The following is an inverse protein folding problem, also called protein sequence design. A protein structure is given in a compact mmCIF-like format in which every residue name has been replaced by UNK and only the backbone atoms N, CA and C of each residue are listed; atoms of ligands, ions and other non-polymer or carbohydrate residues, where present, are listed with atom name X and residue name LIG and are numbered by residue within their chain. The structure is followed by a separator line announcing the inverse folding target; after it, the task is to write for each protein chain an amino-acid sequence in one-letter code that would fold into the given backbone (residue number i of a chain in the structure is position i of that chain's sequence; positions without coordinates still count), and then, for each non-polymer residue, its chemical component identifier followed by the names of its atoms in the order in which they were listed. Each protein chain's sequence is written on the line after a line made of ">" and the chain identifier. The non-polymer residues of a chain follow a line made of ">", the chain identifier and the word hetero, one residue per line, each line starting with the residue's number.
data_IF_137533743332
#
_entry.id   IF_137533743332
#
_cell.length_a   1.000
_cell.length_b   1.000
_cell.length_c   1.000
_cell.angle_alpha   90.00
_cell.angle_beta   90.00
_cell.angle_gamma   90.00
#
_symmetry.space_group_name_H-M   'P 1'
#
loop_
_entity.id
_entity.type
_entity.pdbx_description
1 polymer ?
#
# COMPACT_ATOMS: atom_id res chain seq x y z
N UNK A 1 5.06 27.65 23.17
CA UNK A 1 6.13 27.57 22.58
C UNK A 1 7.77 28.31 22.89
N UNK A 2 9.01 27.49 23.53
CA UNK A 2 10.47 28.54 23.33
C UNK A 2 10.41 29.00 22.13
N UNK A 3 10.30 30.71 22.24
CA UNK A 3 11.08 31.06 20.73
C UNK A 3 12.52 31.28 20.82
N UNK A 4 13.09 31.52 19.47
CA UNK A 4 14.59 32.37 19.35
C UNK A 4 14.20 33.37 18.63
N UNK A 5 15.30 34.37 18.88
CA UNK A 5 14.65 35.70 17.96
C UNK A 5 15.67 35.73 16.85
N UNK A 6 16.48 35.08 16.88
CA UNK A 6 17.80 34.55 15.76
C UNK A 6 18.33 33.32 15.73
N UNK A 7 18.82 32.48 14.86
CA UNK A 7 19.22 30.98 15.08
C UNK A 7 20.23 30.96 16.47
N UNK A 8 21.24 32.34 16.71
CA UNK A 8 22.22 32.23 17.71
C UNK A 8 21.62 32.78 18.86
N UNK A 9 20.53 33.28 19.27
CA UNK A 9 19.91 33.39 20.42
C UNK A 9 19.53 32.20 21.09
N UNK A 10 19.42 32.47 22.55
CA UNK A 10 19.49 31.79 23.38
C UNK A 10 17.72 31.52 23.73
N UNK A 11 16.98 29.83 23.63
CA UNK A 11 16.04 29.19 23.38
C UNK A 11 15.52 30.67 24.64
N UNK A 12 14.08 30.75 24.65
CA UNK A 12 13.45 31.31 26.05
C UNK A 12 13.54 30.74 26.83
N UNK A 13 13.00 30.60 28.18
CA UNK A 13 12.61 29.59 29.73
C UNK A 13 11.55 29.09 29.07
N UNK A 14 11.21 27.61 29.64
CA UNK A 14 10.41 26.78 29.23
C UNK A 14 9.52 26.81 30.36
N UNK A 15 8.33 26.85 29.84
CA UNK A 15 6.97 26.98 30.55
C UNK A 15 5.80 25.69 31.30
N UNK A 16 5.98 25.27 32.18
CA UNK A 16 5.11 23.91 32.72
C UNK A 16 3.72 24.71 32.20
N UNK A 17 3.12 22.93 31.12
CA UNK A 17 1.87 23.37 30.29
C UNK A 17 0.59 23.10 31.23
N UNK A 18 0.93 21.86 32.09
CA UNK A 18 -0.28 21.38 32.89
C UNK A 18 0.75 21.70 34.91
N UNK A 19 0.43 22.63 35.39
CA UNK A 19 1.01 22.85 36.50
C UNK A 19 0.57 22.40 37.90
N UNK A 20 -0.42 21.70 37.81
CA UNK A 20 -0.73 20.59 38.98
C UNK A 20 -1.27 19.32 38.69
N UNK A 21 -0.57 19.05 36.87
CA UNK A 21 -0.67 17.49 36.82
C UNK A 21 0.49 17.35 36.71
N UNK A 22 0.95 15.88 37.25
CA UNK A 22 1.97 14.94 37.01
C UNK A 22 1.87 14.18 36.28
N UNK A 23 2.82 14.14 34.84
CA UNK A 23 2.43 13.11 33.86
C UNK A 23 3.59 12.58 33.02
N UNK A 24 3.89 11.66 32.55
CA UNK A 24 5.14 11.20 31.58
C UNK A 24 4.58 10.72 30.12
N UNK A 25 5.75 10.85 29.47
CA UNK A 25 5.20 10.41 27.68
C UNK A 25 4.69 10.93 27.23
N UNK A 26 4.08 12.66 27.24
CA UNK A 26 3.02 13.12 26.74
C UNK A 26 2.95 12.53 25.15
N UNK A 27 1.51 13.00 24.41
CA UNK A 27 1.31 12.70 23.14
C UNK A 27 0.47 13.35 22.47
N UNK A 28 0.04 14.59 21.83
CA UNK A 28 -0.45 15.34 21.43
C UNK A 28 -1.60 15.48 19.90
N UNK A 29 -2.46 15.57 19.71
CA UNK A 29 -3.34 15.40 18.78
C UNK A 29 -2.74 15.96 17.41
N UNK A 30 -3.16 16.00 16.64
CA UNK A 30 -2.49 16.35 15.10
C UNK A 30 -3.20 17.94 15.16
N UNK A 31 -4.32 18.18 15.43
CA UNK A 31 -4.99 19.29 16.20
C UNK A 31 -4.52 20.42 16.92
N UNK A 32 -3.89 19.76 17.68
CA UNK A 32 -3.02 20.30 19.02
C UNK A 32 -4.15 20.99 20.42
N UNK A 33 -5.13 19.96 19.98
CA UNK A 33 -6.85 20.10 21.44
C UNK A 33 -6.86 18.87 22.21
N UNK A 34 -6.13 18.24 22.00
CA UNK A 34 -5.94 16.93 22.73
C UNK A 34 -4.22 16.45 23.58
N UNK A 35 -4.24 16.18 24.61
CA UNK A 35 -2.87 15.86 25.11
C UNK A 35 -3.53 14.57 26.01
N UNK A 36 -2.53 13.17 25.88
CA UNK A 36 -2.72 11.76 26.18
C UNK A 36 -1.66 12.41 26.73
N UNK A 37 -1.48 11.81 28.21
CA UNK A 37 0.03 10.95 29.08
C UNK A 37 -0.32 10.17 29.87
N UNK A 38 0.74 9.64 30.44
CA UNK A 38 0.40 8.77 31.74
C UNK A 38 0.92 9.01 33.20
N UNK A 39 0.00 9.11 33.92
CA UNK A 39 -0.03 8.88 35.34
C UNK A 39 -0.53 8.32 36.32
N UNK A 40 0.37 7.80 37.35
CA UNK A 40 -0.17 6.88 38.74
C UNK A 40 -0.79 7.70 39.72
N UNK A 41 -0.89 8.61 39.62
CA UNK A 41 -0.74 9.45 40.76
C UNK A 41 -2.05 10.62 40.71
N UNK A 42 -2.79 10.43 39.58
CA UNK A 42 -3.92 11.05 39.62
C UNK A 42 -5.38 10.16 40.19
N UNK A 43 -6.14 10.61 41.05
CA UNK A 43 -7.36 10.04 41.48
C UNK A 43 -8.26 9.02 40.49
N UNK A 44 -8.61 8.00 40.59
CA UNK A 44 -9.63 7.40 39.70
C UNK A 44 -8.70 6.78 38.90
N UNK A 45 -7.42 6.31 38.94
CA UNK A 45 -6.79 5.33 38.00
C UNK A 45 -7.35 3.84 38.50
N UNK A 46 -6.68 2.61 37.26
CA UNK A 46 -6.97 1.58 38.02
C UNK A 46 -6.28 0.52 37.97
N UNK A 47 -5.05 1.22 37.84
CA UNK A 47 -3.58 0.69 37.85
C UNK A 47 -2.02 1.24 38.22
N UNK A 48 -1.00 0.71 37.44
CA UNK A 48 -0.36 1.10 37.49
C UNK A 48 0.20 2.63 36.85
N UNK A 49 0.50 2.83 36.00
CA UNK A 49 0.55 4.21 35.14
C UNK A 49 -0.71 4.00 34.06
N UNK A 50 -1.60 4.58 34.01
CA UNK A 50 -2.75 4.98 33.13
C UNK A 50 -2.97 5.88 32.27
N UNK A 51 -3.31 6.14 31.10
CA UNK A 51 -3.11 6.70 30.11
C UNK A 51 -4.30 7.64 30.24
N UNK A 52 -4.29 9.15 30.44
CA UNK A 52 -4.95 9.63 30.72
C UNK A 52 -5.17 10.94 29.19
N UNK A 53 -6.07 11.60 29.72
CA UNK A 53 -6.73 12.94 28.75
C UNK A 53 -7.04 14.18 29.31
N UNK A 54 -6.69 15.71 28.26
CA UNK A 54 -6.47 16.86 28.70
C UNK A 54 -6.74 17.08 27.02
N UNK A 55 -7.96 18.34 27.37
CA UNK A 55 -8.40 18.64 26.29
C UNK A 55 -8.54 20.13 26.33
N UNK A 56 -9.01 20.69 25.15
CA UNK A 56 -8.34 22.47 25.20
C UNK A 56 -9.37 23.11 23.63
N UNK A 57 -9.88 24.06 24.07
CA UNK A 57 -10.77 24.58 22.89
C UNK A 57 -10.11 24.66 21.69
N UNK A 58 -8.81 25.89 22.33
CA UNK A 58 -7.60 26.74 21.07
C UNK A 58 -6.27 25.86 21.53
N UNK A 59 -5.35 26.30 20.55
CA UNK A 59 -3.91 25.91 20.56
C UNK A 59 -2.78 26.30 21.49
N UNK A 60 -3.71 27.87 21.86
CA UNK A 60 -3.30 28.92 22.57
C UNK A 60 -3.94 28.65 24.17
N UNK A 61 -5.36 28.19 23.89
CA UNK A 61 -6.37 27.77 25.66
C UNK A 61 -5.63 26.83 26.44
N UNK A 62 -6.54 27.27 27.49
CA UNK A 62 -5.65 26.30 28.86
C UNK A 62 -6.44 24.99 28.72
N UNK A 63 -5.61 23.86 29.61
CA UNK A 63 -6.08 22.63 29.57
C UNK A 63 -7.08 22.34 30.41
N UNK A 64 -8.18 21.04 30.05
CA UNK A 64 -8.98 20.81 30.97
C UNK A 64 -8.55 19.95 32.26
N UNK A 65 -9.19 19.63 32.99
CA UNK A 65 -9.02 18.67 34.06
C UNK A 65 -8.36 17.00 33.74
N UNK A 66 -7.81 16.33 33.70
CA UNK A 66 -7.29 15.31 33.17
C UNK A 66 -8.74 14.19 33.53
N UNK A 67 -9.06 13.20 32.57
CA UNK A 67 -9.98 12.13 32.50
C UNK A 67 -9.06 10.90 32.04
N UNK A 68 -9.36 10.11 32.98
CA UNK A 68 -8.89 8.28 32.92
C UNK A 68 -10.22 7.98 31.62
N UNK A 69 -9.05 6.78 30.73
CA UNK A 69 -9.63 6.54 29.87
C UNK A 69 -10.53 5.11 29.97
N UNK A 70 -9.90 4.91 31.00
CA UNK A 70 -10.59 3.71 30.99
C UNK A 70 -10.49 2.60 30.23
N UNK A 71 -11.16 0.84 30.36
CA UNK A 71 -11.23 0.26 29.61
C UNK A 71 -11.64 -0.12 28.30
N UNK A 72 -11.15 -0.65 27.30
CA UNK A 72 -10.16 -1.37 27.27
C UNK A 72 -9.07 -0.66 27.42
N UNK A 73 -8.57 0.56 27.24
CA UNK A 73 -7.57 1.32 26.53
C UNK A 73 -6.50 0.77 28.09
N UNK A 74 -6.91 1.05 29.57
CA UNK A 74 -6.29 1.06 30.43
C UNK A 74 -6.75 -0.20 31.04
N UNK A 75 -6.27 -0.66 31.33
CA UNK A 75 -6.24 -1.74 32.68
C UNK A 75 -6.06 -1.62 33.94
N UNK A 76 -6.05 -3.18 34.95
CA UNK A 76 -5.80 -2.78 36.15
C UNK A 76 -3.81 -2.99 35.63
N UNK A 77 -3.48 -3.09 34.85
CA UNK A 77 -1.99 -3.40 34.58
C UNK A 77 -0.54 -2.03 34.70
N UNK A 78 0.03 -1.56 33.58
CA UNK A 78 0.34 -0.38 33.69
C UNK A 78 0.60 0.24 32.15
N UNK A 79 -0.34 0.55 31.54
CA UNK A 79 0.05 1.57 30.09
C UNK A 79 0.71 2.81 30.27
N UNK A 80 1.49 3.12 29.22
CA UNK A 80 2.31 3.92 29.22
C UNK A 80 2.55 4.33 27.45
N UNK A 81 2.83 5.62 27.19
CA UNK A 81 4.01 6.07 25.73
C UNK A 81 2.29 5.73 25.01
N UNK A 82 1.68 6.54 25.49
CA UNK A 82 0.59 6.83 24.23
C UNK A 82 1.21 7.38 23.11
N UNK A 83 -0.08 7.03 21.59
CA UNK A 83 0.89 8.11 20.07
C UNK A 83 -0.91 7.71 20.02
N UNK A 84 -1.19 9.27 18.80
CA UNK A 84 -2.26 9.26 18.54
C UNK A 84 -2.29 9.24 16.79
N UNK A 85 -3.01 8.58 16.25
CA UNK A 85 -2.50 8.55 14.65
C UNK A 85 -3.10 9.74 14.78
N UNK A 86 -2.81 10.48 12.53
CA UNK A 86 -3.21 11.69 12.55
C UNK A 86 -4.84 11.98 12.42
N UNK A 87 -5.50 10.88 11.91
CA UNK A 87 -6.50 10.64 12.14
C UNK A 87 -7.59 10.66 13.30
N UNK A 88 -6.89 10.58 14.51
CA UNK A 88 -7.18 10.24 15.66
C UNK A 88 -8.38 9.05 16.31
N UNK A 89 -8.26 8.18 15.37
CA UNK A 89 -9.35 6.80 15.18
C UNK A 89 -8.48 5.80 16.20
N UNK A 90 -6.57 6.19 16.44
CA UNK A 90 -6.45 5.06 16.66
C UNK A 90 -5.53 5.54 17.92
N UNK A 91 -4.88 4.97 19.04
CA UNK A 91 -4.15 4.91 20.08
C UNK A 91 -3.46 3.72 20.16
N UNK A 92 -2.05 3.75 19.58
CA UNK A 92 -1.14 2.98 19.87
C UNK A 92 -0.56 3.17 21.18
N UNK A 93 -0.22 2.25 22.10
CA UNK A 93 0.29 1.90 23.26
C UNK A 93 1.15 1.05 24.10
N UNK A 94 2.13 0.96 25.14
CA UNK A 94 2.83 0.10 25.58
C UNK A 94 1.96 -0.48 27.18
N UNK A 95 1.83 -1.45 26.77
CA UNK A 95 1.48 -2.44 28.30
C UNK A 95 2.13 -3.60 29.04
N UNK A 96 2.72 -3.29 30.42
CA UNK A 96 3.35 -3.91 31.25
C UNK A 96 4.19 -2.88 31.95
N UNK A 97 4.93 -3.25 32.93
CA UNK A 97 5.95 -2.83 33.24
C UNK A 97 7.18 -4.02 33.69
N UNK A 98 8.31 -3.84 34.23
CA UNK A 98 8.63 -4.43 34.32
C UNK A 98 8.60 -5.54 35.69
N UNK A 99 8.45 -6.80 35.79
CA UNK A 99 7.57 -7.63 36.74
C UNK A 99 6.44 -7.63 37.36
N UNK A 100 5.83 -6.91 36.58
CA UNK A 100 4.32 -7.41 35.93
C UNK A 100 4.15 -8.36 34.80
N UNK A 101 3.20 -9.10 34.93
CA UNK A 101 2.61 -10.24 33.98
C UNK A 101 1.87 -9.63 33.23
N UNK A 102 2.20 -10.17 31.83
CA UNK A 102 1.70 -9.64 30.82
C UNK A 102 0.67 -9.55 30.68
N UNK A 103 -0.17 -8.41 29.72
CA UNK A 103 -1.64 -8.07 29.49
C UNK A 103 -2.45 -9.28 28.59
N UNK A 104 -3.16 -10.16 29.11
CA UNK A 104 -3.84 -11.27 28.16
C UNK A 104 -3.62 -10.89 26.36
N UNK A 105 -2.83 -11.65 25.83
CA UNK A 105 -2.48 -11.78 24.68
C UNK A 105 -1.23 -11.36 24.71
N UNK A 106 -0.01 -10.59 25.45
CA UNK A 106 1.04 -10.44 25.26
C UNK A 106 1.61 -11.33 25.36
N UNK A 107 3.41 -10.77 25.01
CA UNK A 107 4.49 -12.00 24.99
C UNK A 107 4.89 -11.29 26.18
N UNK A 108 5.29 -10.28 26.80
CA UNK A 108 6.45 -9.31 27.51
C UNK A 108 5.80 -8.58 28.72
N UNK A 109 6.51 -7.96 29.00
CA UNK A 109 6.23 -6.43 29.85
C UNK A 109 6.55 -5.52 29.33
N UNK A 110 6.74 -5.42 27.90
CA UNK A 110 6.42 -3.97 27.35
C UNK A 110 5.78 -3.91 25.66
N UNK A 111 4.65 -4.75 25.43
CA UNK A 111 4.28 -4.71 24.83
C UNK A 111 3.37 -3.60 23.80
N UNK A 112 3.74 -3.92 22.71
CA UNK A 112 3.08 -2.37 21.69
C UNK A 112 1.52 -3.25 21.40
N UNK A 113 0.39 -2.58 21.81
CA UNK A 113 -1.10 -2.20 21.90
C UNK A 113 -1.70 -1.03 20.88
N UNK A 114 -2.60 -2.07 20.04
CA UNK A 114 -3.73 -1.17 19.89
C UNK A 114 -5.09 -0.68 20.57
N UNK A 115 -5.71 0.47 20.67
CA UNK A 115 -6.89 1.08 20.82
C UNK A 115 -7.43 1.70 19.23
N UNK A 116 -8.58 1.12 18.95
CA UNK A 116 -9.76 2.03 18.59
C UNK A 116 -10.24 3.27 19.07
N UNK A 117 -10.05 4.37 18.95
CA UNK A 117 -11.43 5.29 19.40
C UNK A 117 -12.26 5.72 18.33
N UNK A 118 -13.39 5.35 18.87
CA UNK A 118 -14.51 6.01 17.63
C UNK A 118 -15.55 6.67 18.44
N UNK A 119 -16.22 7.53 17.60
CA UNK A 119 -17.03 8.37 18.40
C UNK A 119 -18.25 7.70 18.72
N UNK A 120 -18.95 7.88 19.90
CA UNK A 120 -20.34 7.06 20.32
C UNK A 120 -21.07 7.85 19.65
N UNK A 121 -21.77 7.48 18.47
CA UNK A 121 -22.73 8.69 17.53
C UNK A 121 -24.72 7.98 17.64
N UNK A 122 -24.57 7.07 18.65
CA UNK A 122 -26.00 6.25 18.66
C UNK A 122 -25.93 6.91 19.94
N UNK A 123 -26.37 8.27 20.07
CA UNK A 123 -26.72 9.18 21.20
C UNK A 123 -27.76 8.69 22.30
N UNK A 124 -28.84 7.60 21.47
CA UNK A 124 -30.27 7.61 22.72
C UNK A 124 -29.86 6.05 23.09
N UNK A 125 -28.81 5.25 22.53
CA UNK A 125 -28.82 3.84 23.03
C UNK A 125 -29.82 3.17 22.46
N UNK A 126 -30.56 3.28 21.07
CA UNK A 126 -31.25 2.72 20.70
C UNK A 126 -30.64 1.35 20.00
N UNK A 127 -29.56 1.53 19.75
CA UNK A 127 -28.18 0.49 19.03
C UNK A 127 -28.40 0.99 17.23
N UNK A 128 -28.41 1.77 17.24
CA UNK A 128 -28.63 2.36 15.74
C UNK A 128 -28.39 3.59 15.71
N UNK A 129 -27.58 4.33 14.33
CA UNK A 129 -26.87 5.57 14.39
C UNK A 129 -27.92 6.35 13.55
N UNK A 130 -29.32 7.08 13.45
CA UNK A 130 -30.33 7.41 12.93
C UNK A 130 -30.30 8.67 13.06
N UNK A 131 -31.62 9.41 12.64
CA UNK A 131 -32.40 10.93 12.69
C UNK A 131 -32.23 11.20 13.95
N UNK A 132 -32.84 10.24 15.11
CA UNK A 132 -33.03 10.54 16.41
C UNK A 132 -32.07 10.53 16.94
N UNK A 133 -31.04 10.37 16.86
CA UNK A 133 -29.80 10.99 17.72
C UNK A 133 -29.03 12.10 17.29
N UNK A 134 -29.69 13.04 16.15
CA UNK A 134 -29.54 13.64 15.83
C UNK A 134 -30.28 14.97 16.58
N UNK A 135 -31.84 14.63 16.45
CA UNK A 135 -32.42 15.31 17.69
C UNK A 135 -32.48 15.70 18.57
N UNK A 136 -31.27 14.52 19.40
CA UNK A 136 -30.21 14.34 20.71
C UNK A 136 -29.41 15.30 21.11
N UNK A 137 -29.05 15.41 20.10
CA UNK A 137 -27.57 16.37 19.66
C UNK A 137 -28.59 17.88 19.36
N UNK A 138 -29.33 17.83 18.74
CA UNK A 138 -29.90 19.07 18.83
C UNK A 138 -30.50 19.79 19.95
N UNK A 139 -30.91 18.90 20.90
CA UNK A 139 -31.80 19.26 22.16
C UNK A 139 -30.43 20.25 22.92
N UNK A 140 -29.22 19.25 22.74
CA UNK A 140 -27.76 19.46 23.82
C UNK A 140 -27.13 20.75 22.99
N UNK A 141 -27.59 21.14 21.74
CA UNK A 141 -26.45 22.46 20.81
C UNK A 141 -26.40 23.41 21.85
N UNK A 142 -25.01 23.67 21.63
CA UNK A 142 -24.26 24.85 22.59
C UNK A 142 -24.36 24.49 23.92
N UNK A 143 -24.12 23.49 24.68
CA UNK A 143 -23.77 22.90 26.12
C UNK A 143 -22.80 22.37 26.35
N UNK A 144 -21.86 22.51 27.23
CA UNK A 144 -21.24 21.40 27.47
C UNK A 144 -21.95 20.38 28.44
N UNK A 145 -22.20 19.22 26.73
CA UNK A 145 -22.31 17.83 27.24
C UNK A 145 -21.66 16.53 26.81
N UNK A 146 -21.09 16.14 27.64
CA UNK A 146 -19.83 15.32 26.87
C UNK A 146 -20.59 13.60 26.54
N UNK A 147 -21.69 13.76 26.28
CA UNK A 147 -22.86 12.73 26.32
C UNK A 147 -22.87 12.99 24.42
N UNK A 148 -22.80 14.00 24.26
CA UNK A 148 -23.21 14.53 22.63
C UNK A 148 -21.97 15.06 21.94
N UNK A 149 -20.98 15.60 22.70
CA UNK A 149 -19.91 16.09 21.99
C UNK A 149 -19.11 15.07 21.78
N UNK A 150 -18.95 14.97 20.86
CA UNK A 150 -18.63 13.77 19.74
C UNK A 150 -17.30 13.87 18.58
N UNK A 151 -16.96 15.09 18.87
CA UNK A 151 -16.36 15.91 17.54
C UNK A 151 -15.27 17.48 17.72
N UNK A 152 -14.56 17.45 17.42
CA UNK A 152 -13.88 17.16 16.21
C UNK A 152 -12.96 15.98 17.18
N UNK A 153 -12.50 14.88 15.98
CA UNK A 153 -11.99 13.62 16.36
C UNK A 153 -12.92 12.63 17.37
N UNK A 154 -12.99 11.75 17.61
CA UNK A 154 -13.85 10.75 18.46
C UNK A 154 -13.91 11.17 20.03
N UNK A 155 -13.58 12.81 20.46
CA UNK A 155 -13.95 12.76 21.91
C UNK A 155 -14.30 14.28 22.43
N UNK A 156 -14.64 14.69 21.44
CA UNK A 156 -14.75 16.00 21.21
C UNK A 156 -14.39 17.19 21.94
N UNK A 157 -14.73 18.87 21.80
CA UNK A 157 -13.93 19.82 22.09
C UNK A 157 -14.73 20.70 23.66
N UNK A 158 -15.63 20.15 23.90
CA UNK A 158 -16.03 20.64 25.25
C UNK A 158 -17.29 20.77 25.52
N UNK A 159 -17.72 21.72 23.66
CA UNK A 159 -18.48 21.87 23.73
C UNK A 159 -19.93 21.27 22.16
N UNK A 160 -20.97 20.89 22.61
CA UNK A 160 -22.20 20.60 21.76
C UNK A 160 -22.20 21.37 20.00
N UNK A 161 -21.57 21.41 19.19
CA UNK A 161 -21.48 22.05 18.05
C UNK A 161 -21.74 21.81 16.54
N UNK A 162 -21.30 22.32 15.77
CA UNK A 162 -21.35 22.24 14.34
C UNK A 162 -19.99 20.90 14.29
N UNK A 163 -19.02 20.85 14.73
CA UNK A 163 -18.43 20.05 14.65
C UNK A 163 -18.58 18.52 15.08
N UNK A 164 -19.45 18.21 16.11
CA UNK A 164 -20.05 17.10 16.34
C UNK A 164 -21.01 16.72 15.40
N UNK A 165 -21.95 17.66 14.81
CA UNK A 165 -22.89 17.13 14.22
C UNK A 165 -21.96 16.47 12.64
N UNK A 166 -20.84 17.23 12.38
CA UNK A 166 -20.25 16.49 11.17
C UNK A 166 -19.33 15.14 11.72
N UNK A 167 -19.25 14.68 12.82
CA UNK A 167 -18.90 13.73 13.05
C UNK A 167 -19.96 12.47 13.53
N UNK A 168 -21.33 12.97 13.81
CA UNK A 168 -22.51 11.97 13.86
C UNK A 168 -23.21 12.25 12.42
N UNK A 169 -23.46 13.14 11.44
CA UNK A 169 -23.53 13.11 10.00
C UNK A 169 -22.25 12.20 9.05
N UNK A 170 -21.32 11.92 9.83
CA UNK A 170 -20.58 11.11 9.34
C UNK A 170 -20.87 9.83 9.33
N UNK A 171 -20.94 9.26 10.59
CA UNK A 171 -21.51 8.15 11.25
C UNK A 171 -22.92 7.58 10.55
N UNK A 172 -24.04 8.57 10.77
CA UNK A 172 -24.93 8.37 9.78
C UNK A 172 -25.26 7.97 8.25
N UNK A 173 -24.20 8.90 7.70
CA UNK A 173 -24.17 9.08 6.16
C UNK A 173 -23.25 7.79 6.18
N UNK A 174 -22.78 7.10 6.79
CA UNK A 174 -21.74 5.56 6.89
C UNK A 174 -20.60 6.62 6.02
N UNK A 175 -19.72 7.84 6.10
CA UNK A 175 -18.77 7.84 5.37
C UNK A 175 -17.28 7.33 5.51
N UNK A 176 -17.38 5.47 5.57
CA UNK A 176 -16.40 4.46 5.43
C UNK A 176 -17.43 3.49 5.35
N UNK A 177 -17.67 3.91 3.61
CA UNK A 177 -18.36 3.46 2.85
C UNK A 177 -17.54 2.15 2.14
N UNK A 178 -17.19 0.88 3.31
CA UNK A 178 -16.31 0.26 2.70
C UNK A 178 -16.28 -0.74 0.92
N UNK A 179 -15.19 0.40 0.27
CA UNK A 179 -15.56 0.43 -0.86
C UNK A 179 -15.02 -1.04 -0.85
N UNK A 180 -15.26 -1.73 -2.42
CA UNK A 180 -15.05 -3.29 -2.84
C UNK A 180 -14.83 -2.13 -4.40
N UNK A 181 -13.12 -2.86 -5.33
CA UNK A 181 -12.03 -3.00 -3.72
C UNK A 181 -11.87 -1.68 -2.94
N UNK A 182 -11.19 -2.43 -1.78
CA UNK A 182 -10.29 -1.36 -0.94
C UNK A 182 -9.74 -0.35 -1.67
N UNK A 183 -9.50 0.63 -0.59
CA UNK A 183 -8.61 1.44 -1.15
C UNK A 183 -6.65 1.19 -1.14
N UNK A 184 -6.05 0.93 -2.42
CA UNK A 184 -4.94 0.64 -2.45
C UNK A 184 -4.44 -1.06 -2.91
N UNK A 185 -6.15 -1.56 -2.88
CA UNK A 185 -6.49 -2.81 -3.76
C UNK A 185 -4.79 -2.81 -4.54
N UNK A 186 -4.14 -3.80 -4.63
CA UNK A 186 -3.83 -4.64 -5.40
C UNK A 186 -4.24 -6.34 -6.08
N UNK A 187 -3.63 -6.33 -7.25
CA UNK A 187 -4.14 -7.56 -7.61
C UNK A 187 -5.84 -7.74 -7.93
N UNK A 188 -6.03 -6.46 -8.27
CA UNK A 188 -7.71 -6.75 -8.52
C UNK A 188 -8.40 -7.41 -9.93
N UNK A 189 -9.03 -8.44 -9.13
CA UNK A 189 -9.43 -9.01 -11.02
C UNK A 189 -10.08 -7.50 -12.12
N UNK A 190 -9.66 -8.39 -13.66
CA UNK A 190 -10.58 -7.31 -14.63
C UNK A 190 -11.67 -6.30 -14.63
N UNK A 191 -12.89 -8.07 -14.37
CA UNK A 191 -14.13 -8.28 -14.17
C UNK A 191 -14.60 -7.53 -12.99
N UNK A 192 -13.75 -6.99 -12.01
CA UNK A 192 -14.20 -6.60 -10.88
C UNK A 192 -15.65 -6.10 -10.89
N UNK A 193 -16.44 -6.37 -10.10
CA UNK A 193 -18.03 -5.19 -10.00
C UNK A 193 -17.25 -4.73 -8.49
N UNK A 194 -17.40 -3.16 -8.87
CA UNK A 194 -17.17 -2.36 -8.13
C UNK A 194 -18.70 -2.02 -7.05
N UNK A 195 -18.50 -2.71 -5.61
CA UNK A 195 -19.50 -2.41 -4.71
C UNK A 195 -19.30 -1.52 -3.26
N UNK A 196 -20.79 -1.26 -3.12
CA UNK A 196 -20.31 -0.19 -2.13
C UNK A 196 -21.68 -0.45 -0.73
N UNK A 197 -21.51 0.12 0.14
CA UNK A 197 -22.55 -0.42 1.08
C UNK A 197 -24.11 1.01 0.71
N UNK A 198 -25.39 0.49 1.08
CA UNK A 198 -26.24 1.54 0.54
C UNK A 198 -26.02 2.54 1.76
N UNK A 199 -25.99 3.74 1.71
CA UNK A 199 -26.21 4.77 2.33
C UNK A 199 -27.58 5.25 2.50
N UNK A 200 -28.12 5.24 4.17
CA UNK A 200 -29.49 5.69 4.42
C UNK A 200 -29.80 6.55 4.09
N UNK A 201 -31.38 7.17 3.40
CA UNK A 201 -32.17 7.73 2.89
C UNK A 201 -31.39 8.12 0.95
N UNK A 202 -30.69 7.42 0.55
CA UNK A 202 -30.00 7.13 -1.13
C UNK A 202 -31.18 6.68 -1.65
N UNK A 203 -31.81 7.51 -2.13
CA UNK A 203 -32.66 7.57 -3.79
C UNK A 203 -31.77 6.72 -4.88
N UNK A 204 -30.76 7.08 -4.80
CA UNK A 204 -29.90 6.86 -6.12
C UNK A 204 -28.36 7.07 -5.50
N UNK A 205 -27.46 6.61 -6.48
CA UNK A 205 -26.13 6.72 -6.74
C UNK A 205 -25.32 7.39 -8.05
N UNK A 206 -24.38 8.26 -8.13
CA UNK A 206 -23.49 8.50 -9.29
C UNK A 206 -22.44 7.51 -8.91
N UNK A 207 -21.82 7.08 -10.14
CA UNK A 207 -20.28 6.40 -9.93
C UNK A 207 -19.27 6.88 -10.82
N UNK A 208 -18.26 7.20 -9.85
CA UNK A 208 -17.42 7.92 -11.10
C UNK A 208 -16.16 7.17 -11.11
N UNK A 209 -15.03 6.60 -11.95
CA UNK A 209 -14.42 5.97 -12.46
C UNK A 209 -13.05 6.17 -13.00
N UNK A 210 -11.88 6.29 -13.32
CA UNK A 210 -11.11 7.07 -14.08
C UNK A 210 -9.94 6.80 -13.61
N UNK A 211 -8.75 7.07 -14.56
CA UNK A 211 -7.35 6.68 -14.70
C UNK A 211 -6.22 8.15 -13.91
N UNK A 212 -6.96 8.92 -13.15
CA UNK A 212 -6.55 10.55 -13.02
C UNK A 212 -7.48 10.54 -11.19
N UNK A 213 -6.59 10.83 -10.28
CA UNK A 213 -7.16 11.23 -9.39
C UNK A 213 -8.20 12.19 -9.50
N UNK A 214 -7.54 13.42 -10.17
CA UNK A 214 -7.92 14.93 -9.89
C UNK A 214 -9.24 15.10 -11.00
N UNK A 215 -9.23 13.81 -11.47
CA UNK A 215 -10.40 14.17 -12.60
C UNK A 215 -11.60 13.86 -12.03
N UNK A 216 -11.15 12.43 -11.28
CA UNK A 216 -12.38 11.63 -10.64
C UNK A 216 -12.69 12.51 -8.94
N UNK A 217 -11.71 13.13 -8.67
CA UNK A 217 -12.05 13.94 -7.55
C UNK A 217 -13.24 15.41 -7.88
N UNK A 218 -12.49 15.91 -8.86
CA UNK A 218 -13.10 17.07 -9.61
C UNK A 218 -14.47 17.04 -10.48
N UNK A 219 -14.74 16.37 -10.59
CA UNK A 219 -15.68 15.74 -11.28
C UNK A 219 -17.27 16.04 -10.54
N UNK A 220 -18.18 16.11 -11.40
CA UNK A 220 -19.55 16.68 -11.02
C UNK A 220 -20.76 16.12 -11.94
N UNK A 221 -22.06 15.97 -12.06
CA UNK A 221 -22.83 16.06 -13.07
C UNK A 221 -22.84 16.65 -14.14
N UNK A 222 -22.78 18.23 -13.69
CA UNK A 222 -22.55 19.33 -14.69
C UNK A 222 -21.29 19.26 -15.49
N UNK A 223 -20.28 18.96 -14.67
CA UNK A 223 -18.80 18.74 -15.33
C UNK A 223 -18.33 17.50 -14.84
N UNK A 224 -18.46 16.38 -15.85
CA UNK A 224 -18.01 14.55 -16.09
C UNK A 224 -16.76 14.46 -15.62
N UNK A 225 -16.02 15.29 -16.18
CA UNK A 225 -14.79 14.70 -16.60
C UNK A 225 -14.38 13.31 -17.30
N UNK A 226 -15.19 13.11 -18.18
CA UNK A 226 -15.31 11.80 -18.70
C UNK A 226 -14.99 11.03 -17.97
N UNK A 227 -15.44 11.10 -16.40
CA UNK A 227 -15.33 9.73 -15.58
C UNK A 227 -16.47 9.81 -14.97
N UNK A 228 -17.82 10.73 -15.13
CA UNK A 228 -18.98 9.84 -14.60
C UNK A 228 -18.97 8.54 -15.07
N UNK A 229 -19.24 7.07 -14.35
CA UNK A 229 -19.64 6.14 -15.31
C UNK A 229 -20.90 5.71 -14.91
N UNK A 230 -22.14 5.79 -14.12
CA UNK A 230 -23.03 5.82 -13.70
C UNK A 230 -23.85 6.54 -12.79
N UNK A 231 -25.01 7.28 -12.91
CA UNK A 231 -25.91 8.13 -12.97
C UNK A 231 -26.99 7.50 -12.29
N UNK A 232 -27.30 8.36 -11.07
CA UNK A 232 -28.81 7.54 -10.33
C UNK A 232 -28.99 6.63 -10.35
N UNK A 233 -28.41 5.63 -10.04
CA UNK A 233 -28.59 4.27 -9.98
C UNK A 233 -28.67 3.86 -8.65
N UNK A 234 -30.27 2.97 -8.38
CA UNK A 234 -30.96 2.31 -7.14
C UNK A 234 -29.74 1.20 -6.86
N UNK A 235 -28.54 0.47 -7.92
CA UNK A 235 -27.67 -0.39 -7.14
C UNK A 235 -26.82 -0.01 -6.29
N UNK A 236 -26.47 -0.68 -5.31
CA UNK A 236 -25.34 -0.47 -4.57
C UNK A 236 -24.05 -1.21 -5.09
N UNK A 237 -23.76 -1.71 -6.60
CA UNK A 237 -23.19 -2.26 -7.39
C UNK A 237 -23.26 -1.62 -8.41
N UNK A 238 -21.57 -1.83 -9.63
CA UNK A 238 -21.57 -1.03 -10.71
C UNK A 238 -20.15 -1.96 -11.75
N UNK A 239 -21.02 -2.66 -12.10
CA UNK A 239 -20.06 -3.78 -13.19
C UNK A 239 -19.48 -2.79 -14.19
N UNK A 240 -18.17 -2.75 -14.33
CA UNK A 240 -17.61 -1.93 -15.59
C UNK A 240 -17.81 -2.60 -16.82
N UNK A 241 -18.10 -1.92 -18.21
CA UNK A 241 -18.24 -2.17 -19.64
C UNK A 241 -16.92 -2.38 -19.98
N UNK A 242 -17.07 -3.91 -20.09
CA UNK A 242 -15.65 -4.69 -20.28
C UNK A 242 -14.84 -5.22 -19.48
N UNK A 243 -13.48 -5.49 -19.68
CA UNK A 243 -12.52 -5.57 -18.49
C UNK A 243 -11.29 -4.69 -18.44
N UNK A 244 -11.16 -3.96 -17.72
CA UNK A 244 -10.35 -2.90 -17.05
C UNK A 244 -8.82 -3.51 -17.60
N UNK A 245 -7.90 -2.30 -17.81
CA UNK A 245 -6.63 -2.79 -18.27
C UNK A 245 -5.48 -3.28 -17.25
N UNK A 246 -4.62 -4.36 -17.94
CA UNK A 246 -4.00 -4.62 -16.63
C UNK A 246 -3.11 -3.46 -16.07
N UNK A 247 -2.63 -4.59 -14.89
CA UNK A 247 -1.63 -3.32 -14.32
C UNK A 247 -2.14 -2.02 -14.27
N UNK A 248 -3.14 -1.27 -14.24
CA UNK A 248 -3.49 0.06 -14.65
C UNK A 248 -3.89 0.09 -13.00
N UNK A 249 -3.64 1.38 -12.60
CA UNK A 249 -4.59 2.19 -11.47
C UNK A 249 -5.20 2.68 -11.90
N UNK A 250 -7.18 2.29 -10.99
CA UNK A 250 -7.91 3.21 -11.41
C UNK A 250 -8.26 4.16 -10.02
N UNK A 251 -8.80 4.87 -10.03
CA UNK A 251 -9.45 5.60 -8.98
C UNK A 251 -10.77 5.53 -9.08
N UNK A 252 -12.05 5.95 -8.14
CA UNK A 252 -13.46 5.76 -8.06
C UNK A 252 -13.59 5.92 -6.79
N UNK A 253 -14.62 7.23 -6.68
CA UNK A 253 -15.76 7.03 -5.91
C UNK A 253 -16.95 7.09 -6.03
N UNK A 254 -18.42 7.14 -5.32
CA UNK A 254 -19.61 7.13 -5.06
C UNK A 254 -20.30 7.66 -4.74
N UNK A 255 -21.13 9.08 -5.23
CA UNK A 255 -21.76 10.03 -4.02
C UNK A 255 -23.18 9.63 -4.75
N UNK A 256 -24.09 9.71 -3.18
CA UNK A 256 -25.17 9.31 -3.21
C UNK A 256 -26.01 10.80 -3.46
N UNK A 257 -27.02 10.29 -3.78
CA UNK A 257 -28.36 11.64 -3.99
C UNK A 257 -29.62 10.95 -3.01
N UNK A 258 -29.54 12.30 -2.36
CA UNK A 258 -30.88 11.89 -1.20
C UNK A 258 -32.07 11.90 -1.91
N UNK A 259 -32.74 10.93 -1.04
CA UNK A 259 -34.73 11.15 -1.16
C UNK A 259 -35.08 12.47 -1.02
N UNK A 260 -36.06 13.17 -1.62
CA UNK A 260 -36.85 13.94 -1.08
C UNK A 260 -37.37 15.06 -2.33
N UNK A 261 -38.05 16.18 -2.24
CA UNK A 261 -38.58 16.78 -3.21
C UNK A 261 -37.74 18.24 -4.21
N UNK A 262 -36.46 17.87 -3.41
CA UNK A 262 -35.24 18.23 -4.11
C UNK A 262 -34.16 17.65 -3.41
N UNK A 263 -33.77 16.70 -4.12
CA UNK A 263 -32.30 15.62 -4.23
C UNK A 263 -31.23 16.46 -4.11
N UNK A 264 -30.49 16.05 -2.98
CA UNK A 264 -28.81 16.14 -2.74
C UNK A 264 -27.94 15.46 -2.76
N UNK A 265 -26.86 16.21 -4.13
CA UNK A 265 -26.06 14.94 -3.75
C UNK A 265 -24.79 15.37 -2.49
N UNK A 266 -24.32 14.11 -2.12
CA UNK A 266 -23.26 14.16 -0.97
C UNK A 266 -22.16 13.25 -1.55
N UNK A 267 -20.88 14.25 -1.68
CA UNK A 267 -19.36 13.45 -2.24
C UNK A 267 -19.42 12.69 -1.81
N UNK A 268 -18.71 11.05 -2.41
CA UNK A 268 -17.97 10.48 -1.51
C UNK A 268 -16.54 10.78 -1.78
N UNK A 269 -15.78 9.62 -0.75
CA UNK A 269 -14.42 9.25 -0.81
C UNK A 269 -13.86 9.20 -1.89
N UNK A 270 -12.90 9.41 -2.47
CA UNK A 270 -12.13 8.87 -3.40
C UNK A 270 -11.58 8.15 -3.19
N UNK A 271 -11.50 6.72 -3.23
CA UNK A 271 -10.69 5.31 -3.21
C UNK A 271 -9.65 4.79 -4.63
N UNK A 272 -8.47 4.26 -4.77
CA UNK A 272 -7.61 3.83 -5.72
C UNK A 272 -7.58 2.08 -5.65
N UNK A 273 -7.42 1.19 -6.62
CA UNK A 273 -6.87 -0.03 -6.69
C UNK A 273 -6.26 -0.07 -8.38
N UNK A 274 -5.60 -1.06 -7.85
CA UNK A 274 -4.70 -1.64 -8.75
C UNK A 274 -4.56 -3.03 -9.71
N UNK A 275 -5.56 -2.85 -10.66
CA UNK A 275 -5.65 -4.34 -11.64
C UNK A 275 -4.33 -5.21 -11.36
N UNK A 276 -4.82 -6.80 -11.87
CA UNK A 276 -3.54 -8.00 -12.02
C UNK A 276 -2.64 -7.25 -12.91
N UNK A 277 -1.45 -7.70 -13.21
CA UNK A 277 -0.82 -7.50 -14.02
C UNK A 277 -0.74 -8.65 -15.33
N UNK A 278 -0.48 -8.01 -16.48
CA UNK A 278 -0.19 -8.90 -17.91
C UNK A 278 0.23 -10.21 -17.62
N UNK A 279 1.57 -10.14 -17.18
CA UNK A 279 2.56 -11.08 -17.30
C UNK A 279 3.03 -11.20 -15.53
N UNK A 280 3.50 -12.38 -15.15
CA UNK A 280 4.18 -12.42 -13.97
C UNK A 280 5.76 -13.44 -14.23
N UNK A 281 6.43 -13.19 -13.81
CA UNK A 281 7.94 -13.56 -13.37
C UNK A 281 7.49 -15.15 -13.37
N UNK A 282 7.74 -15.96 -13.62
CA UNK A 282 8.59 -17.36 -13.13
C UNK A 282 9.56 -17.54 -12.62
N UNK A 283 9.46 -18.07 -11.40
CA UNK A 283 10.38 -18.18 -10.20
C UNK A 283 10.89 -19.47 -10.20
N UNK A 284 10.41 -20.68 -10.46
CA UNK A 284 10.34 -21.67 -10.89
C UNK A 284 11.20 -22.46 -11.88
N UNK A 285 12.39 -21.96 -12.01
CA UNK A 285 13.43 -21.95 -13.03
C UNK A 285 14.63 -22.75 -12.69
N UNK A 286 14.91 -24.16 -13.20
CA UNK A 286 15.90 -24.56 -13.45
C UNK A 286 16.44 -24.50 -14.41
N UNK A 287 17.94 -23.68 -14.08
CA UNK A 287 19.14 -23.38 -15.13
C UNK A 287 20.31 -24.62 -15.71
N UNK A 288 20.51 -24.79 -16.18
CA UNK A 288 21.27 -25.66 -16.85
C UNK A 288 22.37 -25.05 -18.47
N UNK A 289 23.75 -25.01 -18.38
CA UNK A 289 24.49 -24.49 -19.45
C UNK A 289 25.71 -25.74 -19.68
N UNK A 290 26.07 -25.05 -20.84
CA UNK A 290 27.31 -26.13 -21.88
C UNK A 290 28.24 -26.14 -21.26
N UNK A 291 28.64 -25.19 -20.24
CA UNK A 291 29.84 -25.38 -19.55
C UNK A 291 30.02 -24.39 -18.63
N UNK A 292 30.59 -24.12 -17.35
CA UNK A 292 31.01 -22.76 -16.66
C UNK A 292 32.20 -22.88 -15.96
N UNK A 293 32.38 -21.65 -15.05
CA UNK A 293 33.92 -21.46 -14.93
C UNK A 293 33.98 -20.68 -13.12
N UNK A 294 34.41 -21.59 -12.58
CA UNK A 294 34.43 -21.61 -10.94
C UNK A 294 32.85 -21.54 -10.87
N UNK A 295 32.97 -20.50 -9.90
CA UNK A 295 31.41 -21.06 -9.22
C UNK A 295 30.54 -19.56 -9.79
N UNK A 296 30.64 -19.45 -11.02
CA UNK A 296 29.84 -18.77 -11.74
C UNK A 296 28.44 -19.42 -12.79
N UNK A 297 28.00 -20.13 -12.41
CA UNK A 297 27.28 -21.64 -12.76
C UNK A 297 25.56 -20.99 -13.33
N UNK A 298 25.02 -21.94 -14.02
CA UNK A 298 23.72 -21.21 -14.96
C UNK A 298 22.97 -21.27 -13.98
N UNK A 299 22.54 -21.27 -12.78
CA UNK A 299 21.48 -20.84 -11.92
C UNK A 299 22.06 -19.48 -11.14
N UNK A 300 22.88 -18.67 -11.85
CA UNK A 300 22.89 -17.42 -11.42
C UNK A 300 22.23 -16.34 -12.30
N UNK A 301 21.66 -17.14 -13.31
CA UNK A 301 21.12 -16.32 -14.17
C UNK A 301 19.74 -16.24 -13.93
N UNK A 302 19.77 -16.98 -12.84
CA UNK A 302 17.58 -17.09 -12.54
C UNK A 302 17.84 -16.78 -10.97
N UNK A 303 18.60 -16.65 -10.24
CA UNK A 303 18.51 -16.74 -8.40
C UNK A 303 19.00 -15.53 -7.83
N UNK A 304 18.48 -14.33 -8.53
CA UNK A 304 18.80 -12.62 -8.35
C UNK A 304 19.97 -12.40 -7.16
N UNK A 305 20.76 -13.26 -7.32
CA UNK A 305 21.72 -13.12 -6.87
C UNK A 305 22.70 -11.90 -6.52
N UNK A 306 22.73 -11.18 -7.88
CA UNK A 306 23.26 -10.35 -8.87
C UNK A 306 22.30 -8.62 -8.72
N UNK A 307 21.12 -8.90 -8.74
CA UNK A 307 20.07 -7.81 -8.34
C UNK A 307 20.25 -7.18 -7.01
N UNK A 308 19.92 -5.40 -7.52
CA UNK A 308 19.56 -4.79 -6.25
C UNK A 308 17.91 -4.79 -6.34
N UNK A 309 17.56 -3.44 -4.83
CA UNK A 309 16.28 -3.37 -4.77
C UNK A 309 16.03 -2.36 -5.71
N UNK A 310 16.03 -2.00 -7.10
CA UNK A 310 16.07 -1.90 -8.06
C UNK A 310 16.13 -1.95 -9.56
N UNK A 311 16.42 -3.38 -9.45
CA UNK A 311 16.56 -4.11 -10.87
C UNK A 311 17.71 -4.19 -11.30
N UNK A 312 18.67 -3.70 -10.25
CA UNK A 312 20.14 -3.62 -11.02
C UNK A 312 20.81 -4.45 -10.77
N UNK A 313 21.62 -4.76 -11.82
CA UNK A 313 22.35 -5.94 -11.84
C UNK A 313 24.24 -5.48 -11.37
N UNK A 314 24.79 -6.06 -10.73
CA UNK A 314 26.36 -5.94 -10.02
C UNK A 314 26.84 -5.91 -11.23
N UNK A 315 28.34 -5.87 -11.22
CA UNK A 315 29.66 -5.84 -11.50
C UNK A 315 30.69 -7.20 -11.13
N UNK A 316 29.86 -8.02 -10.65
CA UNK A 316 31.04 -9.03 -9.72
C UNK A 316 30.72 -10.50 -10.35
N UNK A 317 32.02 -11.26 -10.89
CA UNK A 317 31.89 -12.38 -12.15
C UNK A 317 30.57 -13.51 -11.28
N UNK A 318 30.65 -13.53 -9.78
CA UNK A 318 30.10 -15.29 -9.15
C UNK A 318 28.96 -14.72 -8.76
N UNK A 319 28.13 -13.77 -9.59
CA UNK A 319 27.06 -13.12 -9.71
C UNK A 319 25.97 -13.18 -11.31
N UNK A 320 26.94 -13.98 -11.99
CA UNK A 320 26.65 -13.98 -13.43
C UNK A 320 27.05 -15.47 -13.70
N UNK A 321 26.73 -15.91 -14.86
CA UNK A 321 26.98 -17.25 -15.64
C UNK A 321 28.07 -16.99 -16.64
N UNK A 322 28.83 -17.58 -16.72
CA UNK A 322 30.22 -17.76 -17.49
C UNK A 322 30.57 -18.83 -18.08
N UNK A 323 30.38 -19.48 -19.33
CA UNK A 323 31.02 -20.55 -20.33
C UNK A 323 32.77 -20.12 -20.51
N UNK A 324 32.93 -21.41 -19.86
CA UNK A 324 34.46 -21.68 -20.32
C UNK A 324 34.87 -22.50 -22.07
N UNK A 325 33.51 -22.82 -23.11
CA UNK A 325 33.34 -23.32 -23.81
C UNK A 325 33.58 -22.58 -25.16
N UNK A 326 33.77 -23.55 -26.39
CA UNK A 326 33.72 -22.84 -27.41
C UNK A 326 32.38 -22.87 -28.03
N UNK A 327 32.16 -21.63 -29.10
CA UNK A 327 31.14 -21.87 -29.66
C UNK A 327 30.56 -22.34 -30.68
N UNK A 328 28.97 -22.92 -30.81
CA UNK A 328 27.98 -22.36 -29.76
C UNK A 328 28.07 -22.39 -28.29
N UNK A 329 28.21 -21.64 -27.18
CA UNK A 329 27.49 -22.03 -26.19
C UNK A 329 26.09 -22.01 -25.81
N UNK A 330 25.84 -22.72 -25.20
CA UNK A 330 24.10 -22.84 -24.98
C UNK A 330 24.08 -22.14 -23.62
N UNK A 331 22.60 -22.11 -22.97
CA UNK A 331 22.67 -22.23 -21.35
C UNK A 331 20.71 -22.48 -22.20
N UNK A 332 20.41 -23.43 -20.80
CA UNK A 332 18.71 -23.77 -20.85
C UNK A 332 17.85 -23.41 -19.80
N UNK A 333 17.19 -23.26 -19.82
CA UNK A 333 16.20 -22.96 -18.55
C UNK A 333 14.61 -23.88 -18.55
N UNK A 334 14.39 -24.74 -17.65
CA UNK A 334 13.23 -25.59 -17.33
C UNK A 334 12.00 -24.78 -16.55
N UNK A 335 11.09 -24.91 -16.68
CA UNK A 335 10.24 -24.28 -15.72
C UNK A 335 9.36 -25.92 -15.33
N UNK A 336 8.25 -25.65 -14.43
CA UNK A 336 8.08 -26.66 -13.33
C UNK A 336 6.96 -27.06 -13.92
N UNK A 337 6.12 -26.27 -14.92
CA UNK A 337 5.21 -26.82 -15.92
C UNK A 337 4.90 -25.84 -17.10
N UNK A 338 4.57 -26.04 -18.39
CA UNK A 338 4.23 -25.48 -19.36
C UNK A 338 3.54 -24.13 -18.93
N UNK A 339 3.92 -23.17 -19.69
CA UNK A 339 3.55 -21.64 -19.36
C UNK A 339 3.30 -20.81 -20.84
N UNK A 340 2.59 -20.01 -20.70
CA UNK A 340 2.09 -19.42 -22.42
C UNK A 340 3.12 -17.97 -21.61
N UNK A 341 4.82 -17.83 -22.44
CA UNK A 341 5.40 -17.03 -22.31
C UNK A 341 5.08 -15.79 -22.93
N UNK A 342 5.16 -14.95 -22.32
CA UNK A 342 4.65 -13.10 -22.85
C UNK A 342 6.33 -12.33 -23.13
N UNK A 343 7.50 -12.90 -22.11
CA UNK A 343 8.55 -11.61 -22.80
C UNK A 343 9.61 -12.47 -21.86
N UNK A 344 10.86 -12.82 -22.57
CA UNK A 344 11.96 -12.33 -21.23
C UNK A 344 12.90 -11.26 -21.18
N UNK A 345 13.41 -10.82 -20.44
CA UNK A 345 14.40 -9.47 -19.75
C UNK A 345 15.62 -10.47 -19.68
N UNK A 346 16.41 -10.12 -20.35
CA UNK A 346 17.68 -9.76 -20.05
C UNK A 346 18.70 -8.57 -19.57
N UNK A 347 19.44 -9.30 -18.75
CA UNK A 347 21.02 -8.48 -18.42
C UNK A 347 22.09 -9.52 -18.72
N UNK A 348 22.71 -8.94 -19.80
CA UNK A 348 23.66 -9.40 -20.67
C UNK A 348 24.45 -9.50 -19.54
N UNK A 349 26.23 -9.96 -19.68
CA UNK A 349 27.46 -10.34 -18.86
C UNK A 349 27.75 -9.11 -18.61
N UNK A 350 28.07 -8.49 -16.90
CA UNK A 350 28.33 -7.58 -16.60
C UNK A 350 29.40 -6.85 -16.04
N UNK A 351 30.59 -7.74 -16.17
CA UNK A 351 32.14 -7.54 -15.77
C UNK A 351 32.42 -6.04 -16.02
N UNK A 352 33.11 -5.29 -15.01
CA UNK A 352 33.70 -3.99 -15.83
C UNK A 352 34.63 -3.90 -16.55
N UNK A 353 34.99 -4.82 -17.14
CA UNK A 353 35.43 -5.13 -18.23
C UNK A 353 35.38 -5.48 -19.55
N UNK A 354 33.52 -5.76 -19.13
CA UNK A 354 32.69 -5.98 -20.78
C UNK A 354 32.92 -5.19 -21.75
N UNK A 355 32.78 -3.52 -21.71
CA UNK A 355 33.33 -2.69 -22.44
C UNK A 355 34.61 -2.91 -23.32
N UNK A 356 35.24 -3.38 -22.99
CA UNK A 356 36.80 -3.78 -23.63
C UNK A 356 37.38 -5.80 -24.34
N UNK A 357 36.37 -6.18 -23.38
CA UNK A 357 36.66 -7.69 -23.30
C UNK A 357 35.00 -8.29 -24.68
N UNK A 358 34.16 -7.76 -24.29
CA UNK A 358 32.97 -8.08 -24.88
C UNK A 358 32.27 -9.38 -24.48
N UNK A 359 32.10 -10.19 -24.16
CA UNK A 359 32.00 -11.24 -23.27
C UNK A 359 30.49 -11.79 -23.39
N UNK A 360 29.58 -10.28 -22.88
CA UNK A 360 28.31 -10.59 -23.20
C UNK A 360 27.79 -11.23 -24.67
N UNK A 361 26.97 -11.92 -24.41
CA UNK A 361 25.96 -12.92 -24.99
C UNK A 361 25.62 -11.80 -26.48
N UNK A 362 26.14 -11.70 -27.71
CA UNK A 362 25.59 -10.65 -29.01
C UNK A 362 24.70 -11.65 -29.87
N UNK A 363 24.86 -12.05 -30.64
CA UNK A 363 23.93 -13.36 -31.41
C UNK A 363 23.64 -14.40 -31.13
N UNK A 364 22.30 -14.29 -30.50
CA UNK A 364 21.72 -15.78 -30.01
C UNK A 364 20.64 -16.23 -30.56
N UNK A 365 20.88 -17.04 -30.87
CA UNK A 365 19.37 -17.84 -31.19
C UNK A 365 18.30 -18.55 -29.84
N UNK A 366 16.88 -17.91 -30.04
CA UNK A 366 15.97 -18.45 -29.12
C UNK A 366 15.29 -19.71 -29.17
N UNK A 367 15.38 -20.80 -29.09
CA UNK A 367 14.18 -22.21 -28.99
C UNK A 367 13.18 -21.94 -27.94
N UNK A 368 12.53 -22.66 -28.22
CA UNK A 368 11.38 -23.09 -26.82
C UNK A 368 10.85 -24.64 -26.95
N UNK A 369 10.28 -25.23 -26.17
CA UNK A 369 9.54 -26.59 -26.18
C UNK A 369 8.70 -26.94 -25.19
N UNK A 370 7.95 -28.10 -25.16
CA UNK A 370 7.02 -28.02 -24.09
C UNK A 370 7.00 -29.24 -23.66
N UNK A 371 8.21 -30.53 -24.44
CA UNK A 371 8.19 -31.49 -24.21
C UNK A 371 10.07 -32.03 -23.92
N UNK A 372 10.81 -31.05 -24.11
CA UNK A 372 12.28 -30.92 -24.18
C UNK A 372 13.20 -31.40 -25.46
N UNK A 373 12.23 -32.06 -26.08
CA UNK A 373 12.50 -32.97 -27.66
C UNK A 373 12.20 -32.33 -28.77
N UNK A 374 11.23 -31.67 -29.05
CA UNK A 374 10.87 -31.16 -30.43
C UNK A 374 11.36 -29.50 -30.24
N UNK A 375 11.85 -28.76 -30.88
CA UNK A 375 12.26 -27.30 -30.41
C UNK A 375 11.65 -26.30 -31.47
N UNK A 376 11.47 -25.32 -31.15
CA UNK A 376 10.90 -24.55 -31.99
C UNK A 376 11.67 -23.19 -31.86
N UNK A 377 11.88 -22.29 -33.10
CA UNK A 377 13.05 -21.49 -32.83
C UNK A 377 11.77 -19.79 -32.70
N UNK A 378 12.51 -19.57 -32.02
CA UNK A 378 11.61 -18.09 -31.70
C UNK A 378 12.01 -17.23 -32.81
N UNK A 379 10.72 -16.69 -33.66
CA UNK A 379 11.09 -15.43 -34.88
C UNK A 379 11.96 -14.21 -33.98
N UNK A 380 11.98 -13.34 -34.78
CA UNK A 380 12.73 -11.84 -34.61
C UNK A 380 13.50 -11.85 -33.31
N UNK A 381 14.14 -12.67 -32.86
CA UNK A 381 15.14 -12.26 -31.86
C UNK A 381 15.97 -10.83 -31.62
N UNK A 382 15.81 -10.19 -31.64
CA UNK A 382 17.16 -8.83 -31.47
C UNK A 382 18.61 -9.30 -31.01
N UNK A 383 19.38 -8.69 -31.57
CA UNK A 383 21.12 -8.75 -30.85
C UNK A 383 20.87 -8.20 -29.87
N UNK A 384 21.40 -9.09 -29.03
CA UNK A 384 21.61 -8.68 -27.34
C UNK A 384 22.60 -7.02 -27.25
N UNK A 385 22.19 -6.43 -26.29
CA UNK A 385 22.62 -5.22 -26.49
C UNK A 385 24.52 -5.55 -25.38
N UNK A 386 25.39 -4.73 -25.50
CA UNK A 386 26.28 -5.28 -24.39
C UNK A 386 26.49 -4.46 -23.11
N UNK A 387 25.88 -5.11 -22.20
CA UNK A 387 26.12 -4.56 -20.92
C UNK A 387 27.51 -3.33 -20.62
N UNK A 388 27.11 -2.04 -19.72
CA UNK A 388 27.80 -1.18 -19.71
C UNK A 388 28.92 -1.46 -19.25
N UNK A 389 29.13 -2.85 -18.05
CA UNK A 389 30.02 -3.05 -16.89
C UNK A 389 30.35 -2.34 -15.79
N UNK A 390 29.10 -2.04 -15.55
CA UNK A 390 28.66 -1.08 -14.37
C UNK A 390 27.48 -1.37 -13.51
N UNK A 391 27.60 -1.21 -12.16
CA UNK A 391 26.73 -1.54 -11.21
C UNK A 391 25.13 -0.85 -11.38
N UNK A 392 24.22 -1.16 -11.07
CA UNK A 392 22.95 -1.49 -11.20
C UNK A 392 22.49 -1.54 -12.74
N UNK A 393 22.68 -1.40 -13.26
CA UNK A 393 22.48 -2.30 -14.64
C UNK A 393 21.17 -2.71 -14.67
N UNK A 394 19.81 -2.08 -15.24
CA UNK A 394 18.81 -3.24 -15.42
C UNK A 394 18.85 -3.73 -17.12
N UNK A 395 17.55 -5.04 -17.09
CA UNK A 395 17.64 -5.07 -18.42
C UNK A 395 17.38 -4.49 -20.01
N UNK A 396 18.33 -4.23 -20.73
CA UNK A 396 18.36 -3.29 -22.12
C UNK A 396 17.95 -4.34 -23.24
N UNK A 397 17.73 -5.82 -23.23
CA UNK A 397 17.47 -6.34 -23.96
C UNK A 397 16.03 -7.47 -23.68
N UNK A 398 14.67 -6.79 -24.36
CA UNK A 398 13.47 -7.45 -23.80
C UNK A 398 12.87 -8.34 -25.46
N UNK A 399 12.32 -9.58 -25.12
CA UNK A 399 11.98 -10.06 -26.59
C UNK A 399 10.68 -10.73 -25.99
N UNK A 400 9.93 -10.50 -26.73
CA UNK A 400 8.51 -11.48 -26.91
C UNK A 400 8.85 -12.39 -27.19
N UNK A 401 7.85 -13.44 -26.80
CA UNK A 401 7.44 -14.65 -27.11
C UNK A 401 6.55 -14.71 -27.54
N UNK A 402 5.38 -13.54 -27.75
CA UNK A 402 4.13 -13.83 -28.00
C UNK A 402 2.79 -14.37 -28.04
N UNK A 403 3.36 -15.32 -26.35
CA UNK A 403 2.31 -15.65 -25.86
C UNK A 403 2.77 -17.56 -26.24
N UNK A 404 3.98 -17.59 -26.29
CA UNK A 404 4.18 -19.38 -27.08
C UNK A 404 4.31 -20.06 -25.88
N UNK A 405 3.36 -21.60 -25.86
CA UNK A 405 3.51 -22.41 -24.87
C UNK A 405 4.86 -23.08 -25.03
N UNK A 406 5.91 -22.90 -23.39
CA UNK A 406 6.69 -23.66 -23.46
C UNK A 406 6.98 -23.88 -21.85
N UNK A 407 7.78 -25.02 -21.66
CA UNK A 407 8.22 -25.75 -20.47
C UNK A 407 9.65 -25.16 -20.36
N UNK A 408 10.04 -25.14 -21.65
CA UNK A 408 11.93 -25.04 -21.67
C UNK A 408 11.79 -23.74 -22.88
N UNK A 409 13.00 -23.09 -22.30
CA UNK A 409 13.88 -22.37 -23.32
C UNK A 409 14.99 -22.48 -23.53
N UNK A 410 16.17 -22.36 -24.42
CA UNK A 410 17.15 -22.66 -24.80
C UNK A 410 17.54 -21.54 -25.55
N UNK A 411 19.14 -20.78 -24.89
CA UNK A 411 19.68 -19.81 -25.79
C UNK A 411 20.90 -20.38 -26.33
N UNK A 412 21.02 -20.34 -27.32
CA UNK A 412 22.24 -20.60 -28.09
C UNK A 412 23.18 -19.86 -28.52
N UNK A 413 24.10 -19.30 -27.83
CA UNK A 413 24.81 -18.30 -27.97
C UNK A 413 25.99 -18.44 -29.33
N UNK A 414 25.86 -17.45 -30.42
CA UNK A 414 26.56 -17.72 -32.12
C UNK A 414 27.79 -17.14 -31.79
N UNK A 415 27.52 -15.79 -31.17
CA UNK A 415 28.45 -14.64 -31.01
C UNK A 415 28.73 -14.16 -30.11
N UNK A 416 29.83 -13.49 -29.46
CA UNK A 416 30.42 -12.36 -28.38
C UNK A 416 30.59 -11.00 -29.20
N UNK A 417 30.69 -10.00 -28.22
CA UNK A 417 30.69 -8.58 -28.36
C UNK A 417 32.17 -8.57 -29.10
N UNK A 418 33.36 -9.49 -28.32
CA UNK A 418 34.33 -9.12 -28.47
C UNK A 418 35.30 -10.37 -29.66
N UNK A 419 34.76 -11.26 -30.29
CA UNK A 419 34.78 -11.68 -31.75
C UNK A 419 36.26 -12.46 -31.67
N UNK A 420 37.12 -12.14 -30.19
CA UNK A 420 38.37 -13.00 -30.31
C UNK A 420 38.74 -14.45 -29.34
N UNK A 421 37.61 -13.95 -28.51
CA UNK A 421 37.97 -15.12 -27.56
C UNK A 421 36.50 -15.99 -27.47
N UNK A 422 36.66 -17.10 -27.60
CA UNK A 422 35.11 -17.86 -27.78
C UNK A 422 34.19 -17.36 -25.86
N UNK A 423 34.56 -17.64 -25.17
CA UNK A 423 33.66 -17.03 -23.60
C UNK A 423 32.42 -15.92 -23.87
N UNK A 424 31.45 -16.54 -23.76
CA UNK A 424 30.42 -15.85 -23.15
C UNK A 424 29.37 -16.03 -21.85
N UNK A 425 28.70 -15.09 -21.32
CA UNK A 425 28.52 -15.23 -19.75
C UNK A 425 26.78 -14.31 -20.47
N UNK A 426 25.97 -14.50 -19.16
CA UNK A 426 24.89 -13.68 -19.22
C UNK A 426 24.91 -13.34 -17.54
N UNK A 427 24.42 -12.02 -17.14
CA UNK A 427 24.10 -11.65 -15.86
C UNK A 427 22.46 -12.33 -15.23
N UNK A 428 21.53 -12.22 -15.47
CA UNK A 428 20.15 -12.61 -15.39
C UNK A 428 19.65 -12.65 -16.31
N UNK A 429 18.68 -13.59 -16.51
CA UNK A 429 17.50 -13.55 -17.23
C UNK A 429 16.03 -13.78 -16.24
N UNK A 430 14.84 -13.06 -16.85
CA UNK A 430 13.45 -12.97 -16.33
C UNK A 430 12.42 -13.33 -17.50
N UNK A 431 12.03 -14.47 -16.93
CA UNK A 431 10.87 -15.33 -18.32
C UNK A 431 9.69 -14.58 -17.32
N UNK A 432 8.65 -13.61 -18.20
CA UNK A 432 7.45 -13.48 -18.08
C UNK A 432 6.27 -14.41 -18.98
N UNK A 433 5.43 -15.02 -18.17
CA UNK A 433 4.27 -15.75 -18.36
C UNK A 433 3.05 -15.07 -17.83
N UNK A 434 2.21 -14.86 -19.14
CA UNK A 434 0.54 -14.51 -19.69
C UNK A 434 -0.29 -14.98 -18.09
N UNK A 435 -1.07 -14.37 -17.25
CA UNK A 435 -2.00 -15.20 -16.19
C UNK A 435 -2.66 -15.69 -17.11
N UNK A 436 -3.66 -15.74 -18.55
CA UNK A 436 -4.62 -15.79 -18.86
C UNK A 436 -4.06 -16.94 -20.30
N UNK A 437 -4.74 -18.18 -20.20
CA UNK A 437 -4.22 -19.39 -21.63
C UNK A 437 -5.10 -18.99 -22.78
N UNK A 438 -6.05 -17.41 -22.63
CA UNK A 438 -7.26 -17.28 -23.90
C UNK A 438 -6.13 -15.70 -24.06
N UNK A 439 -5.68 -15.14 -23.30
CA UNK A 439 -5.25 -13.92 -23.60
C UNK A 439 -4.25 -13.64 -24.61
N UNK A 440 -3.63 -15.12 -25.39
CA UNK A 440 -2.52 -14.95 -26.29
C UNK A 440 -2.97 -15.02 -27.82
N UNK A 441 -3.91 -13.42 -27.86
CA UNK A 441 -4.51 -13.11 -29.33
C UNK A 441 -4.91 -11.92 -29.22
N UNK A 442 -4.45 -11.51 -28.30
CA UNK A 442 -4.66 -9.62 -28.51
C UNK A 442 -2.68 -9.17 -28.92
N UNK A 443 -2.81 -8.31 -30.17
CA UNK A 443 -1.59 -7.98 -30.86
C UNK A 443 -0.79 -7.57 -30.33
#
# INVERSE_FOLDING_TARGET
>A
MATRTTRDSAWKESKVLTPNVSGEYPAISPDGLLLLFSSSSLPGGLGGLDIWMMARVTRDGDWSAPVNLGPPLNSEGTERRPWISYDGSRVLFTSGAPFEGPRPGGVGSADVWQALVLPACDLNNDGNVDEKDILVMQAHWGQADPSCDIGPLPWGDGIVDTHDLAVLMKAITGLDARPKPLAHAVEVPRDVILSWMSAPFAQSYDVYLGTSVADVNSADRAHPNGVLVSQDQPATAYDPPGLLDFGRTYWWRVDFVSAGPVPVVYKGAVVDFTTEPFARPITSIIATASSLQGSSGAEKTVDGSGLDKSDGHSTDAKDMWWSSGKFPNWIQYEFNKVYMLHELWVWNFNLSIEPYMGFGAKTVKIEYSTDGTAWTPLANVPEFAQAPGKAGYTADTKISFGGVPAKFVKLTIEKNWGGKAPQTGLSEVRFLASQDAAAATQP
#
